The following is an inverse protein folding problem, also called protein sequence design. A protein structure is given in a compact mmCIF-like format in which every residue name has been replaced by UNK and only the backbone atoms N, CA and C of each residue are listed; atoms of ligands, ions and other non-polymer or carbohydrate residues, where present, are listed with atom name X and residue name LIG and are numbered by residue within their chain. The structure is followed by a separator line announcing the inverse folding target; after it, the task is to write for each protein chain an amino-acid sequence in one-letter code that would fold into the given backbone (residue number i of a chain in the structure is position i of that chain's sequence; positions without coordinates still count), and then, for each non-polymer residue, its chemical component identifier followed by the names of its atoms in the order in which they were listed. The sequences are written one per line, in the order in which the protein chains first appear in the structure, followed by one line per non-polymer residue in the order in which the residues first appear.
data_IF_188636736908
#
_entry.id   IF_188636736908
#
_cell.length_a   1.000
_cell.length_b   1.000
_cell.length_c   1.000
_cell.angle_alpha   90.00
_cell.angle_beta   90.00
_cell.angle_gamma   90.00
#
_symmetry.space_group_name_H-M   'P 1'
#
loop_
_entity.id
_entity.type
_entity.pdbx_description
1 polymer ?
#
# COMPACT_ATOMS: atom_id res chain seq x y z
N UNK A 1 -35.70 -11.20 -21.89
CA UNK A 1 -35.29 -10.70 -20.63
C UNK A 1 -33.71 -11.15 -20.45
N UNK A 2 -32.92 -10.94 -20.61
CA UNK A 2 -31.19 -11.70 -21.08
C UNK A 2 -31.16 -10.79 -19.42
N UNK A 3 -30.95 -12.00 -18.75
CA UNK A 3 -30.31 -11.82 -17.17
C UNK A 3 -29.08 -11.86 -17.78
N UNK A 4 -27.98 -10.75 -17.62
CA UNK A 4 -26.43 -10.20 -17.61
C UNK A 4 -26.17 -10.93 -16.16
N UNK A 5 -25.49 -12.12 -16.42
CA UNK A 5 -24.70 -12.19 -14.85
C UNK A 5 -23.13 -11.62 -15.43
N UNK A 6 -23.53 -10.49 -14.06
CA UNK A 6 -22.39 -9.99 -13.73
C UNK A 6 -21.19 -10.96 -12.77
N UNK A 7 -20.36 -11.82 -13.66
CA UNK A 7 -19.62 -12.50 -13.00
C UNK A 7 -18.97 -11.42 -12.05
N UNK A 8 -18.96 -11.79 -10.92
CA UNK A 8 -18.17 -11.02 -10.01
C UNK A 8 -16.18 -11.49 -10.19
N UNK A 9 -15.65 -10.45 -10.87
CA UNK A 9 -14.57 -10.78 -10.77
C UNK A 9 -14.16 -11.40 -9.29
N UNK A 10 -13.23 -12.51 -9.44
CA UNK A 10 -12.49 -12.73 -8.04
C UNK A 10 -11.49 -11.58 -7.59
N UNK A 11 -11.74 -11.73 -6.52
CA UNK A 11 -10.67 -10.15 -5.70
C UNK A 11 -9.40 -11.47 -6.26
N UNK A 12 -8.19 -11.31 -6.35
CA UNK A 12 -6.99 -11.72 -6.77
C UNK A 12 -5.96 -11.24 -6.10
N UNK A 13 -5.10 -11.36 -5.44
CA UNK A 13 -3.90 -11.09 -5.29
C UNK A 13 -2.71 -11.26 -6.42
N UNK A 14 -1.86 -10.26 -6.70
CA UNK A 14 -0.75 -9.81 -7.07
C UNK A 14 0.05 -11.94 -7.85
N UNK A 15 0.35 -12.00 -9.44
CA UNK A 15 0.60 -13.28 -9.24
C UNK A 15 2.26 -12.87 -8.67
N UNK A 16 2.43 -14.01 -7.61
CA UNK A 16 3.57 -14.62 -6.70
C UNK A 16 4.60 -14.60 -7.73
N UNK A 17 6.11 -14.25 -8.06
CA UNK A 17 7.42 -14.17 -8.20
C UNK A 17 7.13 -13.21 -9.61
N UNK A 18 6.01 -12.59 -10.14
CA UNK A 18 6.35 -11.24 -10.79
C UNK A 18 6.88 -10.48 -10.95
N UNK A 19 7.77 -9.99 -12.19
CA UNK A 19 8.45 -8.78 -11.73
C UNK A 19 7.65 -7.27 -11.78
N UNK A 20 8.35 -7.12 -10.21
CA UNK A 20 7.98 -6.00 -10.03
C UNK A 20 8.20 -4.36 -9.81
N UNK A 21 7.31 -3.40 -10.19
CA UNK A 21 7.98 -1.80 -9.46
C UNK A 21 7.53 -1.13 -9.04
N UNK A 22 7.80 0.07 -7.92
CA UNK A 22 7.37 0.76 -7.09
C UNK A 22 7.15 2.25 -8.05
N UNK A 23 6.30 2.50 -8.47
CA UNK A 23 6.23 4.30 -8.92
C UNK A 23 5.15 5.31 -8.11
N UNK A 24 5.06 5.28 -6.94
CA UNK A 24 4.52 5.93 -6.00
C UNK A 24 4.77 7.32 -6.48
N UNK A 25 6.22 7.67 -6.44
CA UNK A 25 6.20 9.07 -6.67
C UNK A 25 6.36 9.71 -8.00
N UNK A 26 6.41 8.82 -8.79
CA UNK A 26 5.97 9.31 -10.43
C UNK A 26 5.54 8.26 -11.41
N UNK A 27 4.98 8.59 -12.19
CA UNK A 27 4.34 7.22 -13.23
C UNK A 27 5.49 7.36 -14.31
N UNK A 28 6.01 6.39 -15.00
CA UNK A 28 6.54 6.05 -16.19
C UNK A 28 6.35 4.58 -16.86
N UNK A 29 7.07 4.62 -17.92
CA UNK A 29 7.27 3.28 -18.57
C UNK A 29 7.56 2.21 -18.23
N UNK A 30 6.71 0.81 -17.84
CA UNK A 30 7.37 -0.02 -16.78
C UNK A 30 8.68 -0.69 -18.06
N UNK A 31 9.90 -0.71 -16.88
CA UNK A 31 11.04 -1.48 -16.89
C UNK A 31 10.53 -2.82 -17.55
N UNK A 32 11.58 -3.66 -18.53
CA UNK A 32 11.42 -4.45 -19.11
C UNK A 32 11.39 -6.26 -17.78
N UNK A 33 10.33 -6.91 -18.33
CA UNK A 33 10.14 -8.03 -17.62
C UNK A 33 9.36 -7.47 -16.22
N UNK A 34 8.66 -6.01 -16.02
CA UNK A 34 7.96 -5.85 -14.97
C UNK A 34 6.27 -5.91 -15.32
N UNK A 35 5.82 -6.41 -14.80
CA UNK A 35 4.23 -6.69 -15.10
C UNK A 35 3.69 -6.47 -13.64
N UNK A 36 3.82 -6.35 -12.85
CA UNK A 36 3.33 -5.88 -11.32
C UNK A 36 3.71 -4.40 -11.26
N UNK A 37 3.46 -3.67 -10.92
CA UNK A 37 3.47 -1.86 -10.29
C UNK A 37 2.27 -1.52 -9.59
N UNK A 38 3.16 -0.58 -8.15
CA UNK A 38 1.93 0.23 -7.25
C UNK A 38 2.41 1.65 -7.90
N UNK A 39 1.55 2.17 -8.08
CA UNK A 39 1.31 4.10 -8.28
C UNK A 39 0.22 4.60 -7.56
N UNK A 40 0.62 5.84 -7.24
CA UNK A 40 -0.21 6.38 -6.57
C UNK A 40 -1.59 6.37 -7.04
N UNK A 41 -2.55 6.87 -6.34
CA UNK A 41 -3.71 6.96 -6.87
C UNK A 41 -4.52 7.83 -7.98
N UNK A 42 -3.68 8.94 -8.26
CA UNK A 42 -3.75 9.76 -9.22
C UNK A 42 -3.35 9.70 -11.00
N UNK A 43 -2.29 8.55 -11.00
CA UNK A 43 -2.00 7.75 -11.69
C UNK A 43 -2.35 6.98 -12.37
N UNK A 44 -2.21 6.71 -13.58
CA UNK A 44 -2.86 5.46 -14.75
C UNK A 44 -2.34 4.18 -14.05
N UNK A 45 -3.52 2.89 -13.81
CA UNK A 45 -2.79 1.55 -14.08
C UNK A 45 -1.82 1.21 -15.07
N UNK A 46 -0.86 0.23 -14.75
CA UNK A 46 0.30 -0.42 -16.20
C UNK A 46 0.38 -1.67 -15.38
N UNK A 47 0.61 -2.07 -16.68
CA UNK A 47 1.19 -4.04 -16.28
C UNK A 47 -0.10 -4.75 -16.70
N UNK A 48 0.09 -6.02 -15.83
CA UNK A 48 -0.76 -6.92 -15.89
C UNK A 48 -1.12 -7.03 -14.13
N UNK A 49 -0.90 -6.13 -13.32
CA UNK A 49 -1.65 -6.27 -12.37
C UNK A 49 -1.09 -4.68 -11.52
N UNK A 50 -1.59 -3.83 -11.62
CA UNK A 50 -1.94 -2.78 -10.85
C UNK A 50 -2.35 -2.29 -9.61
N UNK A 51 -1.28 -2.04 -8.54
CA UNK A 51 -1.86 -1.61 -7.18
C UNK A 51 -1.83 -0.08 -6.83
N UNK A 52 -3.16 0.45 -6.46
CA UNK A 52 -3.45 1.79 -6.20
C UNK A 52 -2.41 2.17 -5.26
N UNK A 53 -2.08 3.15 -4.77
CA UNK A 53 -1.23 3.22 -3.39
C UNK A 53 -2.15 4.42 -2.88
N UNK A 54 -2.30 4.26 -1.89
CA UNK A 54 -3.51 5.50 -1.06
C UNK A 54 -2.71 6.06 0.43
N UNK A 55 -1.65 7.03 0.59
CA UNK A 55 -1.60 7.48 2.29
C UNK A 55 -3.08 7.39 3.08
N UNK A 56 -3.39 6.26 3.73
CA UNK A 56 -4.72 6.00 4.35
C UNK A 56 -4.70 6.58 5.39
N UNK A 57 -3.31 6.38 6.45
CA UNK A 57 -2.83 6.99 7.41
C UNK A 57 -2.52 8.36 7.97
N UNK A 58 -2.38 8.92 6.74
CA UNK A 58 -1.83 10.24 7.09
C UNK A 58 -2.48 11.50 5.88
N UNK A 59 -2.83 12.44 6.11
CA UNK A 59 -2.51 13.96 5.69
C UNK A 59 -1.60 13.81 4.22
N UNK A 60 -1.26 13.89 3.10
CA UNK A 60 -0.89 14.70 2.02
C UNK A 60 -1.46 15.78 1.35
N UNK A 61 -0.49 16.54 0.94
CA UNK A 61 -0.75 17.88 -0.10
C UNK A 61 -1.67 17.53 -1.17
N UNK A 62 -2.87 17.94 -1.23
CA UNK A 62 -3.90 17.37 -2.32
C UNK A 62 -4.74 16.67 -2.35
N UNK A 63 -4.70 15.72 -1.24
CA UNK A 63 -5.25 14.20 -1.04
C UNK A 63 -6.92 14.86 -0.70
N UNK A 64 -7.41 16.12 -0.28
CA UNK A 64 -8.30 16.62 -0.04
C UNK A 64 -9.41 16.40 1.37
N UNK A 65 -8.50 15.53 2.07
CA UNK A 65 -8.59 15.19 3.37
C UNK A 65 -9.36 16.71 4.50
N UNK A 66 -10.75 16.30 4.67
CA UNK A 66 -11.20 17.71 5.73
C UNK A 66 -10.59 17.85 6.81
N UNK A 67 -10.51 19.58 6.99
CA UNK A 67 -9.33 20.11 8.13
C UNK A 67 -9.67 19.06 8.94
N UNK A 68 -10.29 19.05 9.68
CA UNK A 68 -11.46 17.77 10.88
C UNK A 68 -10.76 16.69 11.15
N UNK A 69 -10.20 16.19 10.14
CA UNK A 69 -9.79 15.36 10.40
C UNK A 69 -8.35 14.49 10.42
N UNK A 70 -7.93 15.74 10.68
CA UNK A 70 -6.02 15.40 10.50
C UNK A 70 -5.89 16.29 12.13
N UNK A 71 -5.05 15.25 12.17
CA UNK A 71 -4.53 15.72 13.67
C UNK A 71 -2.57 16.64 13.44
N UNK A 72 -2.97 18.19 13.60
CA UNK A 72 -2.52 19.14 12.92
C UNK A 72 -1.12 19.45 14.38
N UNK A 73 -1.01 18.86 14.97
CA UNK A 73 0.21 18.75 15.78
C UNK A 73 1.01 17.58 16.00
N UNK A 74 0.50 16.48 15.14
CA UNK A 74 1.03 15.15 14.59
C UNK A 74 1.60 15.02 13.51
N UNK A 75 2.58 15.96 13.24
CA UNK A 75 3.75 16.10 11.58
C UNK A 75 4.40 15.01 11.39
N UNK A 76 4.56 13.98 10.38
CA UNK A 76 5.79 13.63 9.68
C UNK A 76 6.87 13.69 10.50
N UNK A 77 7.83 13.52 11.18
CA UNK A 77 9.61 14.08 11.12
C UNK A 77 10.07 13.49 10.13
N UNK A 78 9.98 12.45 9.29
CA UNK A 78 10.58 12.11 8.36
C UNK A 78 9.97 12.95 6.12
N UNK A 79 8.79 12.97 7.02
CA UNK A 79 7.71 13.50 5.45
C UNK A 79 7.22 14.62 5.87
N UNK A 80 7.92 15.89 6.08
CA UNK A 80 7.06 16.99 6.35
C UNK A 80 6.45 17.87 5.38
N UNK A 81 5.40 18.22 5.89
CA UNK A 81 3.68 18.54 5.37
C UNK A 81 3.02 16.94 5.56
N UNK A 82 3.27 16.51 6.20
CA UNK A 82 2.67 15.01 6.43
C UNK A 82 2.25 14.93 7.62
N UNK A 83 0.70 14.55 8.24
CA UNK A 83 -0.12 14.78 9.43
C UNK A 83 -0.80 13.23 9.34
N UNK A 84 -0.56 12.75 10.82
CA UNK A 84 -1.68 11.78 11.13
C UNK A 84 -3.27 11.93 11.20
N UNK A 85 -3.83 11.26 10.58
CA UNK A 85 -5.16 11.24 10.46
C UNK A 85 -6.20 10.82 11.96
N UNK A 86 -6.84 11.78 12.10
CA UNK A 86 -7.71 11.01 13.46
C UNK A 86 -8.47 10.00 13.58
N UNK A 87 -8.16 8.91 13.93
CA UNK A 87 -8.92 7.57 14.15
C UNK A 87 -9.64 6.79 15.08
N UNK A 88 -8.87 8.17 16.35
CA UNK A 88 -9.48 7.70 17.28
C UNK A 88 -10.57 6.94 18.06
N UNK A 89 -11.81 7.08 17.33
CA UNK A 89 -12.94 6.94 17.42
C UNK A 89 -13.72 5.95 16.29
N UNK A 90 -15.08 4.97 16.87
CA UNK A 90 -15.34 4.65 15.57
C UNK A 90 -16.16 5.46 14.54
N UNK A 91 -16.70 6.66 14.98
CA UNK A 91 -17.06 7.74 14.31
C UNK A 91 -16.22 8.24 13.43
N UNK A 92 -14.84 8.52 14.13
CA UNK A 92 -13.64 8.95 13.44
C UNK A 92 -13.51 8.07 11.89
N UNK A 93 -12.59 6.65 12.50
CA UNK A 93 -12.52 6.08 11.89
C UNK A 93 -13.44 5.47 10.81
N UNK A 94 -14.66 5.95 10.56
CA UNK A 94 -15.82 5.23 9.93
C UNK A 94 -16.05 6.53 8.59
N UNK A 95 -15.46 7.67 9.03
CA UNK A 95 -15.36 9.28 8.47
C UNK A 95 -14.21 8.84 7.87
N UNK A 96 -13.30 8.51 8.05
CA UNK A 96 -11.82 8.59 7.23
C UNK A 96 -11.89 7.60 6.08
N UNK A 97 -12.33 6.17 6.32
CA UNK A 97 -12.90 5.11 5.25
C UNK A 97 -13.57 5.40 4.38
N UNK A 98 -14.80 6.68 4.84
CA UNK A 98 -15.56 7.13 3.78
C UNK A 98 -14.83 8.04 3.10
N UNK A 99 -13.81 8.95 2.97
CA UNK A 99 -13.19 9.46 2.44
C UNK A 99 -11.95 8.97 1.65
N UNK A 100 -11.29 7.92 2.22
CA UNK A 100 -10.41 6.78 1.72
C UNK A 100 -11.16 6.07 0.35
N UNK A 101 -12.52 5.89 0.58
CA UNK A 101 -13.52 4.84 -0.26
C UNK A 101 -13.43 5.55 -1.72
N UNK A 102 -13.76 6.99 -1.74
CA UNK A 102 -13.10 7.76 -2.89
C UNK A 102 -12.22 7.84 -3.84
N UNK A 103 -11.33 7.23 -3.22
CA UNK A 103 -9.77 6.79 -3.73
C UNK A 103 -9.97 5.39 -4.45
N UNK A 104 -10.00 4.70 -3.67
CA UNK A 104 -10.47 3.45 -3.89
C UNK A 104 -11.76 3.34 -5.05
N UNK A 105 -12.81 3.71 -4.74
CA UNK A 105 -13.53 3.68 -5.99
C UNK A 105 -12.88 4.47 -7.34
N UNK A 106 -12.39 5.38 -7.28
CA UNK A 106 -11.46 6.00 -8.79
C UNK A 106 -10.60 5.26 -8.80
N UNK A 107 -9.60 4.23 -8.09
CA UNK A 107 -8.95 3.34 -8.73
C UNK A 107 -9.52 2.05 -9.37
N UNK A 108 -10.22 1.89 -8.60
CA UNK A 108 -11.49 0.59 -9.04
C UNK A 108 -11.65 1.20 -10.64
N UNK A 109 -12.30 1.69 -11.37
CA UNK A 109 -12.87 2.56 -12.27
C UNK A 109 -11.47 2.93 -13.43
N UNK A 110 -10.56 3.12 -12.52
CA UNK A 110 -9.39 2.80 -13.67
C UNK A 110 -8.48 1.93 -14.35
N UNK A 111 -9.06 0.69 -13.59
CA UNK A 111 -8.71 -0.57 -13.88
C UNK A 111 -7.90 -0.91 -12.90
N UNK A 112 -7.32 -0.27 -11.50
CA UNK A 112 -6.48 -0.83 -11.21
C UNK A 112 -7.26 -2.57 -10.28
N UNK A 113 -6.28 -3.28 -10.13
CA UNK A 113 -6.58 -4.79 -9.35
C UNK A 113 -6.44 -4.91 -7.63
N UNK A 114 -5.57 -4.02 -7.12
CA UNK A 114 -5.27 -3.92 -5.73
C UNK A 114 -5.29 -3.06 -4.98
N UNK A 115 -5.31 -2.59 -4.09
CA UNK A 115 -4.99 -0.98 -3.50
C UNK A 115 -4.05 -1.70 -1.99
N UNK A 116 -3.14 -0.57 -1.84
CA UNK A 116 -2.07 -0.61 -0.57
C UNK A 116 -2.65 0.48 -0.08
N UNK A 117 -2.50 0.62 1.53
CA UNK A 117 -3.38 1.65 2.47
C UNK A 117 -1.81 1.59 3.09
N UNK A 118 -1.50 2.96 2.71
CA UNK A 118 0.13 3.17 3.58
C UNK A 118 -0.03 3.68 4.95
N UNK A 119 1.17 4.05 5.81
CA UNK A 119 0.84 4.06 7.21
C UNK A 119 0.17 3.13 7.94
N UNK A 120 0.30 2.22 7.78
CA UNK A 120 -0.94 1.50 8.54
C UNK A 120 -0.13 1.30 10.09
N UNK A 121 0.66 1.23 10.07
CA UNK A 121 2.04 1.62 11.56
C UNK A 121 1.93 2.71 11.79
N UNK A 122 0.86 4.08 12.38
CA UNK A 122 1.00 5.40 12.16
C UNK A 122 0.71 5.37 14.14
N UNK A 123 0.80 4.67 14.75
CA UNK A 123 0.60 4.21 16.28
C UNK A 123 1.65 4.34 16.86
N UNK A 124 2.81 3.68 16.39
CA UNK A 124 4.19 3.84 16.30
C UNK A 124 5.03 5.35 15.94
N UNK A 125 4.35 5.99 14.78
CA UNK A 125 5.70 6.72 14.55
C UNK A 125 4.82 7.77 15.23
N UNK A 126 3.51 7.69 15.98
CA UNK A 126 2.69 8.62 16.67
C UNK A 126 2.32 8.74 18.06
N UNK A 127 3.32 8.20 18.85
CA UNK A 127 3.35 7.45 20.29
C UNK A 127 1.75 8.22 21.64
N UNK A 128 2.70 9.63 21.13
CA UNK A 128 1.16 10.37 21.95
C UNK A 128 0.21 10.54 21.19
N UNK A 129 -0.40 10.31 19.75
CA UNK A 129 -1.64 10.55 19.25
C UNK A 129 -2.83 9.94 20.10
N UNK A 130 -4.39 10.56 20.07
CA UNK A 130 -5.46 10.06 20.72
C UNK A 130 -5.82 8.61 20.39
N UNK A 131 -4.78 7.86 19.63
CA UNK A 131 -4.99 6.57 18.75
C UNK A 131 -4.06 5.34 19.09
N UNK A 132 -4.40 4.60 19.43
CA UNK A 132 -3.21 3.43 19.12
C UNK A 132 -3.37 2.19 18.64
N UNK A 133 -2.61 1.13 18.69
CA UNK A 133 -2.54 -0.01 17.82
C UNK A 133 -4.17 -0.88 17.82
N UNK A 134 -4.85 -0.45 18.69
CA UNK A 134 -6.31 -1.35 18.28
C UNK A 134 -7.21 -0.75 17.08
N UNK A 135 -6.90 0.68 17.55
CA UNK A 135 -7.73 1.52 16.63
C UNK A 135 -7.08 1.98 15.07
N UNK A 136 -5.95 1.37 14.72
CA UNK A 136 -5.02 1.31 13.78
C UNK A 136 -5.69 -0.37 13.30
N UNK A 137 -5.73 -1.05 13.74
CA UNK A 137 -6.14 -2.19 13.39
C UNK A 137 -7.66 -2.29 13.55
N UNK A 138 -8.57 -2.14 14.06
CA UNK A 138 -10.38 -1.88 13.66
C UNK A 138 -10.15 -1.05 12.45
N UNK A 139 -9.47 0.31 12.09
CA UNK A 139 -9.63 1.06 10.94
C UNK A 139 -8.72 0.07 9.97
N UNK A 140 -7.69 -0.62 9.76
CA UNK A 140 -7.27 -1.17 8.78
C UNK A 140 -8.67 -2.44 8.19
N UNK A 141 -9.46 -3.01 9.39
CA UNK A 141 -10.02 -4.08 8.88
C UNK A 141 -11.22 -3.75 7.94
N UNK A 142 -11.97 -2.09 8.42
CA UNK A 142 -12.66 -1.62 8.10
C UNK A 142 -12.21 -1.00 6.24
N UNK A 143 -10.63 -0.62 5.99
CA UNK A 143 -10.41 -0.47 4.58
C UNK A 143 -10.00 -1.62 3.85
N UNK A 144 -9.68 -2.70 4.21
CA UNK A 144 -9.78 -4.17 3.40
C UNK A 144 -11.17 -4.16 3.20
N UNK A 145 -12.16 -4.11 3.72
CA UNK A 145 -13.50 -4.85 3.11
C UNK A 145 -14.16 -3.37 2.51
N UNK A 146 -13.53 -2.14 2.40
CA UNK A 146 -13.85 -0.92 1.41
C UNK A 146 -12.90 -1.28 0.07
N UNK A 147 -11.96 -2.08 0.34
CA UNK A 147 -11.00 -2.35 -1.05
C UNK A 147 -12.25 -3.64 -1.97
N UNK A 148 -12.67 -4.91 -1.15
CA UNK A 148 -13.15 -5.87 -1.60
C UNK A 148 -14.94 -5.27 -1.75
N UNK A 149 -15.35 -4.65 -1.64
CA UNK A 149 -16.22 -3.94 -1.93
C UNK A 149 -16.76 -3.27 -3.20
N UNK A 150 -15.25 -2.71 -3.44
CA UNK A 150 -14.90 -2.61 -5.32
C UNK A 150 -13.93 -3.68 -5.99
N UNK A 151 -13.87 -4.12 -5.40
CA UNK A 151 -13.14 -5.63 -5.96
C UNK A 151 -11.65 -5.37 -6.63
N UNK A 152 -11.32 -4.65 -5.47
CA UNK A 152 -9.78 -4.86 -5.43
C UNK A 152 -9.34 -5.64 -4.38
N UNK A 153 -8.06 -6.07 -4.22
CA UNK A 153 -7.36 -7.27 -3.42
C UNK A 153 -6.09 -6.08 -2.57
N UNK A 154 -6.93 -5.94 -1.26
CA UNK A 154 -6.38 -5.06 0.16
C UNK A 154 -4.72 -5.65 0.18
N UNK A 155 -3.95 -4.74 0.31
CA UNK A 155 -2.11 -4.92 0.68
C UNK A 155 -2.17 -4.60 1.84
N UNK A 156 -2.12 -5.25 2.92
CA UNK A 156 -0.70 -5.44 3.94
C UNK A 156 0.08 -4.30 4.01
N UNK A 157 0.48 -2.98 4.24
CA UNK A 157 1.91 -2.65 4.11
C UNK A 157 2.08 -2.68 5.32
N UNK A 158 3.91 -3.15 5.12
CA UNK A 158 4.34 -3.29 6.36
C UNK A 158 3.72 -4.21 7.99
N UNK A 159 4.00 -3.69 8.88
CA UNK A 159 3.73 -3.95 10.11
C UNK A 159 3.82 -5.97 9.84
N UNK A 160 4.61 -6.39 9.95
CA UNK A 160 4.37 -7.82 9.94
C UNK A 160 4.59 -8.86 11.48
N UNK A 161 4.08 -8.20 12.25
CA UNK A 161 4.16 -8.61 13.61
C UNK A 161 1.93 -8.60 13.61
N UNK A 162 1.43 -7.72 12.70
CA UNK A 162 -0.08 -8.35 12.37
C UNK A 162 -0.12 -8.81 11.52
N UNK A 163 -1.62 -9.68 12.19
CA UNK A 163 -1.52 -11.38 11.19
C UNK A 163 -3.07 -10.41 10.05
N UNK A 164 -2.29 -9.65 8.96
CA UNK A 164 -3.43 -9.55 8.46
C UNK A 164 -3.67 -10.25 7.66
N UNK A 165 -4.11 -11.03 7.30
CA UNK A 165 -5.16 -12.37 6.93
C UNK A 165 -6.29 -12.41 7.71
N UNK A 166 -6.25 -12.49 8.86
CA UNK A 166 -7.25 -12.30 10.00
C UNK A 166 -7.71 -10.99 9.67
N UNK A 167 -6.89 -9.54 9.01
CA UNK A 167 -7.68 -8.50 8.97
C UNK A 167 -8.17 -8.18 7.87
N UNK A 168 -8.09 -9.36 6.62
CA UNK A 168 -8.60 -9.30 5.59
C UNK A 168 -8.13 -8.54 4.39
N UNK A 169 -6.90 -9.00 4.67
CA UNK A 169 -5.59 -8.27 3.35
C UNK A 169 -5.36 -9.67 2.83
N UNK A 170 -4.73 -9.90 1.82
CA UNK A 170 -4.88 -10.57 0.56
C UNK A 170 -3.78 -10.74 -0.27
N UNK A 171 -2.76 -9.56 0.05
CA UNK A 171 -1.07 -9.72 0.04
C UNK A 171 -0.78 -8.81 0.61
N UNK A 172 0.87 -8.91 0.60
CA UNK A 172 1.51 -7.40 1.08
C UNK A 172 2.27 -6.66 0.68
N UNK A 173 2.48 -5.57 0.53
CA UNK A 173 3.99 -4.62 0.36
C UNK A 173 4.83 -4.37 1.42
N UNK A 174 6.21 -5.07 1.61
CA UNK A 174 6.85 -5.00 2.39
C UNK A 174 8.41 -4.19 2.31
N UNK A 175 8.53 -3.03 2.72
CA UNK A 175 9.54 -2.35 2.45
C UNK A 175 10.29 -2.80 3.73
N UNK A 176 11.83 -2.85 3.24
CA UNK A 176 12.69 -2.98 3.68
C UNK A 176 12.60 -4.09 4.88
N UNK A 177 12.04 -5.41 4.18
CA UNK A 177 12.06 -6.80 4.85
C UNK A 177 12.94 -7.42 4.95
N UNK A 178 13.97 -7.24 4.09
CA UNK A 178 15.80 -7.67 3.72
C UNK A 178 16.32 -6.69 5.10
N UNK A 179 15.95 -5.57 5.14
CA UNK A 179 16.96 -4.62 6.52
C UNK A 179 16.31 -5.05 8.05
N UNK A 180 15.11 -6.01 7.91
CA UNK A 180 15.18 -5.86 9.46
C UNK A 180 14.97 -7.34 9.66
N UNK A 181 15.26 -8.17 8.28
CA UNK A 181 15.03 -9.46 9.02
C UNK A 181 13.69 -10.01 9.10
N UNK A 182 12.52 -9.36 8.08
CA UNK A 182 11.18 -9.88 8.36
C UNK A 182 10.76 -10.42 7.36
N UNK A 183 11.10 -10.98 6.03
CA UNK A 183 10.90 -11.09 5.26
C UNK A 183 10.02 -12.06 5.26
N UNK A 184 10.56 -13.36 6.32
CA UNK A 184 10.21 -15.05 6.49
C UNK A 184 8.81 -14.96 7.49
N UNK A 185 8.64 -13.52 7.58
CA UNK A 185 7.23 -13.49 8.41
C UNK A 185 6.07 -13.45 7.40
N UNK A 186 6.21 -11.96 6.44
CA UNK A 186 5.31 -12.20 5.30
C UNK A 186 5.28 -13.17 4.62
N UNK A 187 6.52 -14.36 4.22
CA UNK A 187 5.97 -15.29 3.73
C UNK A 187 5.28 -16.34 4.24
N UNK A 188 5.79 -16.21 5.58
CA UNK A 188 4.28 -17.53 6.23
C UNK A 188 2.81 -16.87 6.38
N UNK A 189 2.75 -15.51 6.01
CA UNK A 189 1.33 -15.25 5.64
C UNK A 189 0.91 -15.32 4.34
N UNK A 190 1.71 -15.06 3.84
CA UNK A 190 0.98 -14.66 1.98
C UNK A 190 1.63 -15.95 1.10
N UNK A 191 2.83 -16.37 1.55
CA UNK A 191 3.02 -17.22 0.42
C UNK A 191 4.29 -16.32 -0.05
N UNK A 192 4.02 -16.17 -1.68
CA UNK A 192 4.86 -15.85 -3.02
C UNK A 192 3.82 -14.93 -3.29
N UNK A 193 2.42 -13.87 -2.49
CA UNK A 193 1.83 -12.99 -2.74
C UNK A 193 2.22 -11.81 -1.57
N UNK A 194 3.97 -11.49 -2.07
CA UNK A 194 4.53 -10.34 -1.26
C UNK A 194 5.20 -9.83 -2.52
N UNK A 195 5.21 -8.31 -2.28
CA UNK A 195 5.78 -7.51 -3.18
C UNK A 195 7.45 -6.37 -2.20
N UNK A 196 7.96 -7.19 -2.37
CA UNK A 196 9.22 -6.31 -1.64
C UNK A 196 9.40 -5.15 -2.30
N UNK A 197 9.93 -3.77 -1.16
CA UNK A 197 11.04 -2.83 -2.08
C UNK A 197 12.01 -3.04 -0.85
N UNK A 198 13.23 -2.77 -1.36
CA UNK A 198 14.74 -2.07 -0.58
C UNK A 198 15.07 -1.03 -0.73
N UNK A 199 15.84 -0.71 -0.15
CA UNK A 199 16.61 0.64 -0.88
C UNK A 199 18.00 0.87 -0.70
N UNK A 200 18.12 -0.80 -0.49
CA UNK A 200 19.82 -0.99 -0.52
C UNK A 200 20.13 -1.79 -1.26
N UNK A 201 21.19 -2.24 -2.08
CA UNK A 201 21.38 -3.79 -2.46
C UNK A 201 21.42 -4.70 -1.98
N UNK A 202 22.28 -4.42 -1.17
CA UNK A 202 22.94 -5.55 0.05
C UNK A 202 21.54 -6.57 0.84
N UNK A 203 20.76 -5.54 0.85
CA UNK A 203 19.39 -5.94 1.62
C UNK A 203 18.29 -6.40 0.23
N UNK A 204 18.52 -5.67 -0.87
CA UNK A 204 17.39 -6.92 -2.00
C UNK A 204 18.13 -8.26 -2.15
N UNK A 205 19.38 -8.16 -2.13
CA UNK A 205 20.01 -9.76 -2.18
C UNK A 205 19.55 -10.64 -1.19
N UNK A 206 19.28 -9.85 -0.24
CA UNK A 206 18.96 -10.84 0.76
C UNK A 206 17.50 -11.22 0.74
N UNK A 207 16.68 -9.99 0.42
CA UNK A 207 14.73 -10.41 0.16
C UNK A 207 14.78 -11.06 -1.47
N UNK A 208 15.75 -11.47 -2.80
CA UNK A 208 15.46 -11.78 -3.56
C UNK A 208 15.59 -13.49 -3.14
N UNK A 209 16.51 -13.85 -2.27
CA UNK A 209 16.59 -15.34 -1.48
C UNK A 209 14.89 -15.76 -1.25
N UNK A 210 14.15 -14.99 -0.92
CA UNK A 210 12.68 -14.87 -0.21
C UNK A 210 11.66 -15.04 -1.15
N UNK A 211 11.94 -13.52 -2.05
CA UNK A 211 10.68 -13.45 -3.25
C UNK A 211 11.54 -12.88 -4.10
N UNK A 212 10.91 -12.84 -5.65
CA UNK A 212 10.84 -12.89 -6.72
C UNK A 212 10.58 -11.42 -7.17
N UNK A 213 9.60 -11.42 -6.56
CA UNK A 213 8.80 -10.01 -6.95
C UNK A 213 9.37 -8.65 -5.80
N UNK A 214 10.36 -8.41 -6.18
CA UNK A 214 11.46 -7.11 -5.06
C UNK A 214 12.25 -6.40 -5.95
N UNK A 215 12.04 -5.11 -5.76
CA UNK A 215 12.70 -3.73 -6.21
C UNK A 215 13.38 -3.49 -5.16
N UNK A 216 14.81 -2.97 -5.77
CA UNK A 216 15.48 -1.74 -5.31
C UNK A 216 15.01 -0.69 -5.89
N UNK A 217 14.98 0.43 -4.78
CA UNK A 217 14.77 1.90 -5.38
C UNK A 217 15.40 3.02 -4.60
N UNK A 218 15.04 4.11 -4.81
CA UNK A 218 15.71 5.18 -3.91
C UNK A 218 14.47 5.09 -2.98
N UNK A 219 14.79 6.14 -2.38
CA UNK A 219 13.90 6.34 -1.59
C UNK A 219 12.52 7.24 -1.45
N UNK A 220 12.88 8.51 -2.26
CA UNK A 220 11.65 9.55 -2.49
C UNK A 220 11.10 8.73 -4.15
N UNK A 221 11.31 7.14 -4.54
CA UNK A 221 10.55 6.83 -5.10
C UNK A 221 10.89 7.90 -6.55
N UNK A 222 11.40 8.71 -7.14
CA UNK A 222 11.24 9.31 -8.21
C UNK A 222 11.16 8.68 -9.55
N UNK A 223 10.85 9.22 -10.50
CA UNK A 223 10.45 8.47 -11.72
C UNK A 223 11.61 8.70 -12.59
N UNK A 224 11.39 7.58 -13.80
CA UNK A 224 12.72 7.45 -14.10
C UNK A 224 13.42 8.39 -15.18
N UNK A 225 14.74 8.37 -14.93
CA UNK A 225 15.48 9.76 -15.33
C UNK A 225 15.49 11.35 -14.78
N UNK A 226 14.79 11.45 -13.68
CA UNK A 226 14.79 11.80 -12.37
C UNK A 226 16.21 11.77 -11.69
N UNK A 227 17.31 12.77 -11.29
CA UNK A 227 18.04 12.69 -10.65
C UNK A 227 17.17 12.38 -9.19
N UNK A 228 18.77 11.32 -8.44
CA UNK A 228 18.94 9.77 -7.47
C UNK A 228 18.17 8.63 -7.85
N UNK A 229 17.26 8.70 -9.19
CA UNK A 229 16.45 7.17 -9.61
C UNK A 229 17.54 6.56 -9.10
N UNK A 230 17.12 4.97 -8.74
CA UNK A 230 17.35 3.45 -8.73
C UNK A 230 16.39 2.32 -9.08
N UNK A 231 17.01 1.61 -9.76
CA UNK A 231 16.03 0.48 -10.16
C UNK A 231 17.11 -0.38 -10.44
N UNK A 232 16.71 -1.82 -9.82
CA UNK A 232 17.27 -3.54 -9.62
C UNK A 232 16.25 -4.34 -9.35
N UNK A 233 15.89 -5.30 -9.69
CA UNK A 233 14.86 -6.31 -9.35
C UNK A 233 15.83 -7.66 -9.03
N UNK A 234 14.73 -8.70 -8.85
CA UNK A 234 15.56 -10.21 -8.70
C UNK A 234 15.22 -10.15 -10.24
#
# INVERSE_FOLDING_TARGET
MIAALLAALAVAAPPGGAGFDYQIGGAYPLPAGVSVVSRDWRARPAGDYAVCYINAFQYQPGDGWPRSSVLWDFEDPDWPGEFAIDISTPRKRLRAARHVEKHVRRCAAKGFRGVEYDNLDSWTRYPDAPFGRPDSVAYAKRLARVAHRHGLAAAQKNTVELNGRRLGFDFAIAEECGRWHECAGYKRMYGRHVLAVEYRRRDLRRTCRVFRSAVLRDLDVVPRGAPGYRFARC
#
